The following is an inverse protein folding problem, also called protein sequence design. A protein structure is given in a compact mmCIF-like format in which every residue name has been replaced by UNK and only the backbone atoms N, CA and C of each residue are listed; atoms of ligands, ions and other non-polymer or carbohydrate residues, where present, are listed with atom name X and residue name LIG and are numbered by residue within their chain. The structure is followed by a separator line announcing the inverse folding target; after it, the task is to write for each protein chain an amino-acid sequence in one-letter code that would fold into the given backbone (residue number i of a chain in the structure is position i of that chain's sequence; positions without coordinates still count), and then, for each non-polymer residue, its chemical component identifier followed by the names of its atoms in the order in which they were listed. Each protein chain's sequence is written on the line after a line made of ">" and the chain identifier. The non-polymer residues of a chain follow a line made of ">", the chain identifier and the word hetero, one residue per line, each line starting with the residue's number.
data_IF_707234654590
#
_entry.id   IF_707234654590
#
_cell.length_a   1.000
_cell.length_b   1.000
_cell.length_c   1.000
_cell.angle_alpha   90.00
_cell.angle_beta   90.00
_cell.angle_gamma   90.00
#
_symmetry.space_group_name_H-M   'P 1'
#
loop_
_entity.id
_entity.type
_entity.pdbx_description
1 polymer ?
#
# COMPACT_ATOMS: atom_id res chain seq x y z
N UNK A 1 -5.74 60.57 -0.24
CA UNK A 1 -4.48 59.58 -1.08
C UNK A 1 -3.93 58.94 -0.57
N UNK A 2 -3.13 59.41 0.53
CA UNK A 2 -2.10 59.12 1.62
C UNK A 2 -2.43 57.93 2.04
N UNK A 3 -3.61 57.96 2.99
CA UNK A 3 -4.61 56.80 4.13
C UNK A 3 -5.02 56.06 3.02
N UNK A 4 -5.28 55.66 1.99
CA UNK A 4 -6.21 55.02 0.94
C UNK A 4 -5.07 54.06 0.53
N UNK A 5 -3.58 54.37 0.13
CA UNK A 5 -2.42 53.62 -0.13
C UNK A 5 -2.00 53.05 0.98
N UNK A 6 -2.04 53.48 2.27
CA UNK A 6 -1.79 52.89 3.65
C UNK A 6 -2.72 51.60 3.75
N UNK A 7 -4.29 51.89 3.44
CA UNK A 7 -5.05 50.76 3.78
C UNK A 7 -4.91 49.71 2.64
N UNK A 8 -4.43 49.82 1.20
CA UNK A 8 -4.02 49.21 0.60
C UNK A 8 -3.17 48.10 0.44
N UNK A 9 -1.97 49.16 0.97
CA UNK A 9 -0.58 48.19 1.52
C UNK A 9 -0.96 47.34 2.91
N UNK A 10 -1.87 47.80 3.91
CA UNK A 10 -2.36 46.69 5.15
C UNK A 10 -2.82 45.49 5.16
N UNK A 11 -3.84 46.18 3.77
CA UNK A 11 -4.25 45.02 3.04
C UNK A 11 -3.51 43.61 2.27
N UNK A 12 -2.57 44.29 1.38
CA UNK A 12 -1.65 43.77 0.85
C UNK A 12 -0.97 42.53 1.93
N UNK A 13 -0.18 43.50 3.37
CA UNK A 13 0.38 42.65 3.85
C UNK A 13 -0.23 41.59 4.64
N UNK A 14 -1.32 41.65 5.29
CA UNK A 14 -2.24 41.26 5.77
C UNK A 14 -2.55 39.76 4.91
N UNK A 15 -2.61 40.27 3.67
CA UNK A 15 -2.72 38.89 2.48
C UNK A 15 -1.54 37.96 2.18
N UNK A 16 -0.59 38.56 2.34
CA UNK A 16 0.78 37.91 1.98
C UNK A 16 1.17 36.99 3.64
N UNK A 17 0.67 37.52 5.00
CA UNK A 17 1.08 36.93 6.04
C UNK A 17 0.10 35.31 5.92
N UNK A 18 -1.20 35.70 5.28
CA UNK A 18 -2.24 34.27 5.37
C UNK A 18 -1.60 33.36 4.51
N UNK A 19 -0.65 33.27 3.66
CA UNK A 19 0.26 32.15 2.75
C UNK A 19 1.37 31.43 3.18
N UNK A 20 1.56 32.25 4.82
CA UNK A 20 3.22 32.10 5.75
C UNK A 20 2.78 31.10 6.81
N UNK A 21 1.66 30.12 7.00
CA UNK A 21 1.02 29.59 7.77
C UNK A 21 1.57 27.73 7.24
N UNK A 22 3.32 27.75 7.65
CA UNK A 22 3.15 26.01 7.40
C UNK A 22 2.45 25.23 7.14
N UNK A 23 1.88 24.52 6.22
CA UNK A 23 1.43 23.15 6.00
C UNK A 23 2.09 22.47 6.60
N UNK A 24 1.92 21.86 7.71
CA UNK A 24 2.58 20.96 8.54
C UNK A 24 3.01 19.60 7.87
N UNK A 25 4.50 19.34 7.13
CA UNK A 25 5.12 18.80 6.44
C UNK A 25 5.21 17.53 7.64
N UNK A 26 4.14 16.31 7.37
CA UNK A 26 4.53 14.93 8.08
C UNK A 26 5.76 13.98 7.57
N UNK A 27 6.82 15.20 8.10
CA UNK A 27 8.24 14.41 7.25
C UNK A 27 8.32 12.70 8.14
N UNK A 28 8.44 11.83 7.66
CA UNK A 28 8.65 10.77 9.05
C UNK A 28 9.87 10.68 9.65
N UNK A 29 9.86 11.30 11.01
CA UNK A 29 11.06 11.08 11.70
C UNK A 29 10.72 9.66 12.95
N UNK A 30 11.71 8.83 11.39
CA UNK A 30 11.99 7.46 12.13
C UNK A 30 12.63 7.34 13.66
N UNK A 31 12.21 7.15 14.42
CA UNK A 31 13.33 6.92 15.71
C UNK A 31 14.12 5.85 15.27
N UNK A 32 15.39 5.96 15.45
CA UNK A 32 16.53 4.66 15.20
C UNK A 32 16.15 3.76 16.22
N UNK A 33 15.45 2.77 15.64
CA UNK A 33 15.45 1.68 16.79
C UNK A 33 16.55 0.26 16.36
N UNK A 34 16.54 -0.03 17.73
CA UNK A 34 17.46 -1.67 17.39
C UNK A 34 17.16 -2.82 16.03
N UNK A 35 17.73 -3.43 15.56
CA UNK A 35 17.55 -4.43 14.89
C UNK A 35 16.06 -5.57 15.87
N UNK A 36 16.53 -5.26 17.35
CA UNK A 36 16.04 -6.41 18.19
C UNK A 36 14.98 -5.82 18.53
N UNK A 37 14.80 -4.83 18.79
CA UNK A 37 13.43 -3.65 19.49
C UNK A 37 12.47 -3.88 18.41
N UNK A 38 13.27 -3.84 17.23
CA UNK A 38 11.88 -3.47 15.42
C UNK A 38 11.61 -4.68 15.75
N UNK A 39 12.09 -6.25 16.07
CA UNK A 39 11.67 -7.74 15.89
C UNK A 39 10.78 -7.83 17.26
N UNK A 40 11.37 -7.00 18.58
CA UNK A 40 10.10 -7.18 19.46
C UNK A 40 8.41 -6.63 19.16
N UNK A 41 8.89 -4.99 18.76
CA UNK A 41 7.69 -4.67 18.27
C UNK A 41 7.04 -5.20 17.12
N UNK A 42 7.72 -5.77 16.18
CA UNK A 42 6.61 -6.43 15.15
C UNK A 42 5.99 -7.35 15.45
N UNK A 43 4.85 -7.94 14.69
CA UNK A 43 4.07 -9.03 15.08
C UNK A 43 5.15 -9.98 13.91
N UNK A 44 4.62 -10.19 13.10
CA UNK A 44 5.30 -10.94 11.73
C UNK A 44 6.79 -10.07 11.01
N UNK A 45 7.96 -10.63 10.95
CA UNK A 45 9.00 -11.01 10.49
C UNK A 45 8.93 -12.08 9.45
N UNK A 46 9.76 -12.03 8.36
CA UNK A 46 10.36 -13.03 7.72
C UNK A 46 11.02 -12.36 6.20
N UNK A 47 11.46 -13.14 5.46
CA UNK A 47 12.11 -12.89 4.24
C UNK A 47 11.27 -13.70 2.92
N UNK A 48 11.18 -12.82 2.52
CA UNK A 48 10.35 -12.91 1.39
C UNK A 48 10.29 -12.16 0.04
N UNK A 49 10.18 -12.64 -1.38
CA UNK A 49 10.20 -12.10 -2.93
C UNK A 49 9.08 -11.44 -2.62
N UNK A 50 8.84 -9.96 -3.51
CA UNK A 50 8.06 -9.85 -4.19
C UNK A 50 7.57 -10.73 -5.54
N UNK A 51 6.42 -11.07 -5.26
CA UNK A 51 5.22 -11.61 -6.59
C UNK A 51 4.84 -10.80 -7.06
N UNK A 52 4.31 -9.47 -6.46
CA UNK A 52 3.09 -8.61 -7.36
C UNK A 52 3.00 -7.07 -6.07
N UNK A 53 2.79 -6.16 -7.36
CA UNK A 53 2.49 -4.85 -6.41
C UNK A 53 1.29 -4.51 -7.07
N UNK A 54 0.52 -3.99 -6.25
CA UNK A 54 -0.73 -3.78 -6.84
C UNK A 54 -0.99 -2.48 -5.99
N UNK A 55 -1.40 -1.17 -6.17
CA UNK A 55 -1.88 0.49 -5.86
C UNK A 55 -3.06 0.46 -6.07
N UNK A 56 -3.87 0.41 -4.77
CA UNK A 56 -5.81 0.87 -4.77
C UNK A 56 -5.30 2.03 -4.73
N UNK A 57 -5.72 2.89 -5.62
CA UNK A 57 -6.13 4.52 -5.54
C UNK A 57 -5.84 5.24 -4.01
N UNK A 58 -7.45 5.31 -3.02
CA UNK A 58 -7.04 5.64 -1.60
C UNK A 58 -6.81 4.51 -0.88
N UNK A 59 -7.02 3.46 -1.16
CA UNK A 59 -7.03 1.85 -0.03
C UNK A 59 -5.74 1.59 0.10
N UNK A 60 -4.48 2.23 -0.09
CA UNK A 60 -3.05 2.25 0.12
C UNK A 60 -2.53 1.32 -1.49
N UNK A 61 -1.11 0.63 -0.67
CA UNK A 61 -0.45 -0.18 -1.33
C UNK A 61 -0.56 -2.07 -1.46
N UNK A 62 -0.98 -2.93 -2.13
CA UNK A 62 -0.92 -4.04 -1.45
C UNK A 62 0.14 -4.61 -2.26
N UNK A 63 1.01 -5.41 -1.61
CA UNK A 63 2.53 -6.34 -2.03
C UNK A 63 1.90 -7.70 -1.40
N UNK A 64 2.27 -8.98 -2.53
CA UNK A 64 2.32 -10.19 -2.32
C UNK A 64 3.55 -10.70 -2.34
N UNK A 65 3.82 -11.35 -1.03
CA UNK A 65 4.92 -12.02 -1.01
C UNK A 65 4.97 -13.82 -1.39
N UNK A 66 5.98 -14.36 -1.81
CA UNK A 66 6.37 -15.51 -1.52
C UNK A 66 7.56 -15.40 -0.21
N UNK A 67 7.01 -16.06 0.76
CA UNK A 67 7.99 -16.36 1.91
C UNK A 67 8.86 -17.24 1.85
N UNK A 68 10.39 -16.90 2.17
CA UNK A 68 11.13 -17.80 1.93
C UNK A 68 11.60 -18.55 3.36
N UNK A 69 12.02 -17.67 4.32
CA UNK A 69 12.30 -17.97 5.96
C UNK A 69 11.43 -17.03 6.51
N UNK A 70 11.35 -17.37 7.78
CA UNK A 70 10.20 -16.71 8.97
C UNK A 70 10.89 -16.91 9.88
N UNK A 71 11.18 -15.59 10.80
CA UNK A 71 11.81 -15.09 11.70
C UNK A 71 10.68 -14.97 12.95
N UNK A 72 9.81 -14.14 12.75
CA UNK A 72 8.69 -14.40 13.79
C UNK A 72 7.21 -14.76 12.84
N UNK A 73 5.47 -15.10 13.87
CA UNK A 73 4.72 -14.37 13.80
C UNK A 73 4.09 -15.52 12.91
N UNK A 74 4.28 -16.75 11.75
CA UNK A 74 3.64 -17.03 10.55
C UNK A 74 4.05 -18.09 10.38
N UNK A 75 3.38 -18.65 9.76
CA UNK A 75 3.80 -19.66 9.07
C UNK A 75 3.01 -20.28 7.71
N UNK A 76 2.74 -18.98 6.85
CA UNK A 76 2.23 -18.82 5.48
C UNK A 76 3.15 -19.10 4.43
N UNK A 77 3.32 -19.85 3.55
CA UNK A 77 3.81 -19.58 2.32
C UNK A 77 3.68 -18.05 1.40
N UNK A 78 2.54 -17.72 1.71
CA UNK A 78 2.56 -16.35 1.06
C UNK A 78 1.78 -15.49 1.90
N UNK A 79 2.01 -14.09 1.85
CA UNK A 79 1.35 -13.13 2.95
C UNK A 79 1.47 -11.96 1.78
N UNK A 80 0.18 -11.13 2.20
CA UNK A 80 0.10 -9.90 1.86
C UNK A 80 0.02 -8.95 2.76
N UNK A 81 1.13 -7.63 2.21
CA UNK A 81 1.29 -6.66 3.22
C UNK A 81 0.79 -5.48 2.72
N UNK A 82 0.67 -4.75 3.40
CA UNK A 82 -0.78 -3.16 3.19
C UNK A 82 0.72 -1.84 3.80
N UNK A 83 0.46 -0.89 2.75
CA UNK A 83 0.90 -0.06 3.12
C UNK A 83 0.51 1.39 2.48
N UNK A 84 0.17 1.97 3.62
CA UNK A 84 -0.36 3.67 3.64
C UNK A 84 -0.26 3.97 2.31
N UNK A 85 -0.51 4.90 1.12
CA UNK A 85 -0.38 6.06 0.49
C UNK A 85 -0.13 7.52 1.24
N UNK A 86 1.44 7.13 2.16
CA UNK A 86 2.15 8.52 2.63
C UNK A 86 3.35 8.87 3.01
N UNK A 87 3.86 9.89 2.78
CA UNK A 87 5.36 9.62 2.91
C UNK A 87 5.91 8.81 3.49
N UNK A 88 5.61 7.94 4.76
CA UNK A 88 6.33 7.25 5.48
C UNK A 88 5.94 5.84 4.27
N UNK A 89 5.34 5.74 3.49
CA UNK A 89 5.39 4.30 2.88
C UNK A 89 6.79 3.77 2.17
N UNK A 90 6.41 2.36 2.88
CA UNK A 90 8.04 1.70 2.63
C UNK A 90 7.39 1.00 0.98
N UNK A 91 8.39 1.34 -0.38
CA UNK A 91 8.15 1.16 -1.33
C UNK A 91 8.53 -0.14 -1.80
N UNK A 92 8.07 -1.25 -2.26
CA UNK A 92 8.75 -2.43 -2.70
C UNK A 92 8.26 -2.55 -4.48
N UNK A 93 9.60 -3.06 -4.70
CA UNK A 93 9.59 -3.36 -6.10
C UNK A 93 9.12 -5.14 -6.52
N UNK A 94 8.54 -4.87 -7.50
CA UNK A 94 8.56 -6.27 -8.00
C UNK A 94 9.54 -7.66 -8.40
N UNK A 95 9.88 -8.89 -7.41
CA UNK A 95 11.03 -9.44 -8.00
C UNK A 95 11.74 -9.46 -6.87
N UNK A 96 11.43 -7.97 -6.08
CA UNK A 96 12.72 -7.89 -5.15
C UNK A 96 12.66 -8.60 -4.26
N UNK A 97 13.71 -8.66 -3.10
CA UNK A 97 13.95 -9.80 -2.18
C UNK A 97 14.26 -8.63 -0.73
N UNK A 98 13.17 -9.52 0.37
CA UNK A 98 12.92 -8.15 1.46
C UNK A 98 13.74 -8.91 2.63
N UNK A 99 13.79 -8.37 3.80
CA UNK A 99 13.24 -8.77 5.01
C UNK A 99 11.85 -8.23 5.64
N UNK A 100 11.33 -8.32 5.84
CA UNK A 100 10.03 -7.64 6.08
C UNK A 100 9.82 -7.75 7.58
N UNK A 101 9.46 -6.91 8.32
CA UNK A 101 9.17 -6.28 9.51
C UNK A 101 7.48 -5.38 9.61
N UNK A 102 6.94 -6.47 10.10
CA UNK A 102 5.23 -5.78 10.16
C UNK A 102 4.06 -6.25 10.80
N UNK A 103 3.71 -5.11 11.31
CA UNK A 103 2.73 -5.50 12.52
C UNK A 103 1.40 -5.79 12.15
N UNK A 104 0.55 -6.15 12.62
CA UNK A 104 -0.95 -5.90 12.61
C UNK A 104 -1.86 -5.06 13.19
N UNK A 105 -2.52 -4.14 11.83
CA UNK A 105 -3.20 -2.81 11.91
C UNK A 105 -4.99 -3.18 11.11
N UNK A 106 -5.68 -2.40 12.61
CA UNK A 106 -7.31 -2.89 12.09
C UNK A 106 -7.55 -4.31 12.12
N UNK A 107 -8.08 -4.64 11.09
CA UNK A 107 -9.04 -6.02 10.38
C UNK A 107 -8.23 -6.71 10.01
N UNK A 108 -7.26 -7.22 10.89
CA UNK A 108 -5.75 -8.56 10.82
C UNK A 108 -5.30 -7.93 9.49
N UNK A 109 -4.78 -6.59 9.02
CA UNK A 109 -4.17 -6.38 8.01
C UNK A 109 -2.62 -6.33 8.64
N UNK A 110 -1.95 -6.77 7.59
CA UNK A 110 -0.35 -6.93 7.92
C UNK A 110 0.15 -5.34 7.37
N UNK A 111 0.81 -4.33 8.20
CA UNK A 111 0.77 -3.20 7.33
C UNK A 111 2.68 -3.07 7.77
N UNK A 112 2.97 -2.33 6.79
CA UNK A 112 4.68 -2.12 7.29
C UNK A 112 5.03 -0.30 6.70
N UNK A 113 5.92 -0.14 7.19
CA UNK A 113 6.48 1.25 6.81
C UNK A 113 8.07 1.37 6.89
N UNK A 114 8.86 2.61 6.40
CA UNK A 114 9.79 2.77 6.26
C UNK A 114 10.33 3.14 7.17
N UNK A 115 10.03 2.96 8.64
CA UNK A 115 10.56 3.33 10.15
C UNK A 115 9.84 1.42 10.90
N UNK A 116 9.59 0.76 10.02
CA UNK A 116 9.48 -0.96 10.87
C UNK A 116 10.62 -1.67 10.92
N UNK A 117 11.25 -1.33 10.12
CA UNK A 117 12.92 -2.26 10.39
C UNK A 117 13.04 -2.49 8.62
N UNK A 118 11.99 -2.61 8.15
CA UNK A 118 12.25 -3.26 6.70
C UNK A 118 13.14 -2.62 6.11
N UNK A 119 13.52 -3.61 4.84
CA UNK A 119 14.94 -3.51 4.41
C UNK A 119 15.26 -4.43 3.42
N UNK A 120 15.37 -4.09 1.65
CA UNK A 120 16.13 -4.96 1.06
C UNK A 120 16.68 -5.93 2.09
N UNK A 121 17.10 -7.19 1.12
CA UNK A 121 17.64 -8.31 1.48
C UNK A 121 19.47 -8.04 1.66
N UNK A 122 19.42 -7.58 0.22
CA UNK A 122 21.07 -7.44 -0.10
C UNK A 122 21.55 -6.38 1.19
N UNK A 123 20.80 -5.30 1.55
CA UNK A 123 20.91 -4.36 2.68
C UNK A 123 20.64 -4.62 4.00
N UNK A 124 20.07 -6.01 4.33
CA UNK A 124 19.50 -6.24 5.69
C UNK A 124 20.80 -7.27 6.42
N UNK A 125 21.84 -7.02 6.33
CA UNK A 125 23.16 -7.69 6.85
C UNK A 125 23.50 -7.94 8.15
N UNK A 126 22.88 -6.30 8.77
CA UNK A 126 23.37 -6.23 9.69
C UNK A 126 21.85 -7.02 10.99
N UNK A 127 20.65 -6.54 10.27
CA UNK A 127 19.17 -7.11 11.12
C UNK A 127 19.44 -8.88 11.17
N UNK A 128 19.99 -8.97 10.04
CA UNK A 128 19.61 -10.81 10.20
C UNK A 128 20.83 -11.51 10.52
N UNK A 129 21.91 -10.81 10.89
CA UNK A 129 22.95 -11.33 12.23
C UNK A 129 22.19 -11.47 13.51
N UNK A 130 21.93 -9.71 13.64
CA UNK A 130 21.37 -9.72 15.03
C UNK A 130 20.30 -10.58 15.39
N UNK A 131 19.10 -10.74 14.35
CA UNK A 131 17.95 -12.24 14.11
C UNK A 131 18.31 -13.32 14.20
N UNK A 132 19.56 -13.78 13.94
CA UNK A 132 19.88 -15.10 14.19
C UNK A 132 20.39 -15.30 15.69
N UNK A 133 21.03 -14.47 15.98
CA UNK A 133 21.21 -14.41 17.88
C UNK A 133 20.28 -14.72 18.61
N UNK A 134 18.83 -14.21 18.52
CA UNK A 134 17.72 -14.14 19.16
C UNK A 134 16.40 -15.33 18.31
N UNK A 135 16.70 -15.80 17.17
CA UNK A 135 15.30 -16.28 16.86
C UNK A 135 16.09 -17.26 16.01
N UNK A 136 15.16 -18.24 15.88
CA UNK A 136 15.59 -19.42 14.90
C UNK A 136 14.65 -19.51 13.92
N UNK A 137 15.24 -19.23 12.81
CA UNK A 137 14.70 -18.95 11.59
C UNK A 137 13.91 -20.23 11.22
N UNK A 138 12.71 -20.49 10.39
CA UNK A 138 11.73 -21.50 9.95
C UNK A 138 11.91 -21.47 8.50
N UNK A 139 11.04 -22.21 8.25
CA UNK A 139 10.22 -22.23 6.77
C UNK A 139 8.89 -22.31 6.79
N UNK A 140 8.28 -21.79 5.73
CA UNK A 140 7.14 -21.92 5.50
C UNK A 140 6.39 -23.45 5.95
N UNK A 141 5.31 -23.31 6.54
CA UNK A 141 4.60 -25.00 6.72
C UNK A 141 3.22 -25.10 6.26
N UNK A 142 2.60 -23.84 5.91
CA UNK A 142 1.15 -23.76 5.36
C UNK A 142 1.07 -23.17 4.03
N UNK A 143 1.21 -24.05 3.02
CA UNK A 143 0.91 -23.63 1.77
C UNK A 143 -0.97 -22.83 1.47
N UNK A 144 -0.41 -21.73 1.34
CA UNK A 144 -1.43 -20.60 0.89
C UNK A 144 -1.04 -19.71 -0.40
N UNK A 145 -2.35 -20.18 -1.07
CA UNK A 145 -2.29 -19.08 -2.37
C UNK A 145 -3.21 -17.84 -2.12
N UNK A 146 -2.68 -17.03 -2.24
CA UNK A 146 -3.62 -15.48 -2.13
C UNK A 146 -3.21 -14.71 -3.69
N UNK A 147 -2.90 -15.30 -4.85
CA UNK A 147 -3.16 -14.62 -5.99
C UNK A 147 -4.81 -13.77 -6.23
N UNK A 148 -5.71 -14.51 -5.72
CA UNK A 148 -7.02 -14.29 -6.27
C UNK A 148 -7.46 -12.72 -5.53
N UNK A 149 -6.86 -13.00 -4.22
CA UNK A 149 -6.68 -11.80 -3.57
C UNK A 149 -6.39 -10.24 -4.04
N UNK A 150 -5.07 -10.72 -4.44
CA UNK A 150 -4.52 -9.66 -5.66
C UNK A 150 -5.09 -8.95 -6.85
N UNK A 151 -6.67 -9.77 -6.93
CA UNK A 151 -7.05 -9.45 -8.33
C UNK A 151 -8.09 -7.97 -7.71
N UNK A 152 -7.69 -7.13 -8.54
CA UNK A 152 -8.21 -5.47 -9.03
C UNK A 152 -9.79 -6.08 -9.39
N UNK A 153 -10.90 -6.84 -9.00
CA UNK A 153 -11.82 -7.89 -10.27
C UNK A 153 -12.46 -6.46 -10.00
N UNK A 154 -13.56 -6.28 -11.04
CA UNK A 154 -14.38 -5.30 -11.42
C UNK A 154 -14.97 -6.14 -10.40
N UNK A 155 -16.02 -5.44 -9.81
CA UNK A 155 -17.19 -6.44 -8.52
C UNK A 155 -17.73 -6.99 -9.34
N UNK A 156 -18.24 -8.36 -9.63
CA UNK A 156 -19.11 -8.93 -9.80
C UNK A 156 -20.94 -8.10 -10.32
N UNK A 157 -21.02 -7.18 -9.45
CA UNK A 157 -21.58 -6.36 -9.45
C UNK A 157 -21.87 -5.19 -10.74
N UNK A 158 -20.56 -4.89 -11.01
CA UNK A 158 -19.86 -4.35 -12.50
C UNK A 158 -19.77 -4.78 -13.24
N UNK A 159 -19.71 -6.35 -13.68
CA UNK A 159 -19.98 -7.25 -14.65
C UNK A 159 -20.98 -7.66 -15.41
N UNK A 160 -21.71 -7.56 -14.15
CA UNK A 160 -23.47 -8.04 -14.30
C UNK A 160 -24.09 -6.46 -14.85
N UNK A 161 -23.22 -5.36 -14.65
CA UNK A 161 -24.16 -4.27 -15.25
C UNK A 161 -24.17 -4.11 -16.30
N UNK A 162 -22.85 -4.30 -16.78
CA UNK A 162 -21.85 -3.99 -18.41
C UNK A 162 -22.71 -5.16 -18.81
N UNK A 163 -22.46 -6.37 -18.74
CA UNK A 163 -23.58 -7.76 -19.78
C UNK A 163 -24.89 -6.95 -19.87
N UNK A 164 -25.79 -6.60 -18.54
CA UNK A 164 -27.27 -5.97 -18.92
C UNK A 164 -27.27 -4.66 -19.75
N UNK A 165 -25.92 -4.17 -20.15
CA UNK A 165 -26.19 -2.92 -20.85
C UNK A 165 -25.96 -3.22 -22.45
N UNK A 166 -25.18 -4.49 -22.54
CA UNK A 166 -24.77 -4.50 -23.63
C UNK A 166 -25.91 -5.24 -24.48
N UNK A 167 -26.50 -6.31 -23.54
CA UNK A 167 -27.75 -7.08 -24.39
C UNK A 167 -29.02 -6.19 -24.72
N UNK A 168 -28.97 -4.73 -23.76
CA UNK A 168 -30.04 -3.82 -24.21
C UNK A 168 -29.84 -3.34 -25.27
N UNK A 169 -28.42 -2.53 -25.55
CA UNK A 169 -28.24 -2.37 -26.80
C UNK A 169 -28.02 -3.11 -27.82
N UNK A 170 -27.68 -4.25 -27.98
CA UNK A 170 -28.53 -5.12 -29.10
C UNK A 170 -29.47 -5.02 -29.03
N UNK A 171 -30.35 -5.17 -28.22
CA UNK A 171 -31.35 -5.28 -28.54
C UNK A 171 -32.35 -4.06 -29.09
N UNK A 172 -31.90 -2.89 -28.53
CA UNK A 172 -32.17 -1.60 -29.04
C UNK A 172 -31.80 -1.70 -30.80
N UNK A 173 -30.44 -1.79 -31.62
CA UNK A 173 -29.94 -2.18 -32.60
C UNK A 173 -31.14 -3.26 -33.33
N UNK A 174 -31.05 -3.98 -32.81
CA UNK A 174 -32.16 -5.15 -33.54
C UNK A 174 -33.66 -4.44 -34.40
N UNK A 175 -34.09 -3.93 -32.90
CA UNK A 175 -35.24 -3.35 -32.95
C UNK A 175 -35.54 -1.83 -33.86
N UNK A 176 -34.67 -1.28 -33.78
CA UNK A 176 -33.97 -0.26 -34.76
C UNK A 176 -33.84 -0.90 -36.70
N UNK A 177 -33.03 -1.66 -36.80
CA UNK A 177 -33.23 -2.68 -38.00
C UNK A 177 -34.31 -3.06 -38.73
N UNK A 178 -34.99 -3.62 -37.30
CA UNK A 178 -36.46 -3.99 -37.94
C UNK A 178 -37.30 -3.33 -38.53
N UNK A 179 -37.31 -1.46 -37.34
CA UNK A 179 -38.32 -0.76 -37.99
C UNK A 179 -37.95 -0.12 -39.38
N UNK A 180 -36.73 -0.11 -39.57
CA UNK A 180 -35.85 0.46 -40.70
C UNK A 180 -36.23 -0.49 -42.06
N UNK A 181 -36.36 -1.50 -41.90
CA UNK A 181 -36.35 -2.59 -42.99
C UNK A 181 -38.05 -3.02 -43.52
N UNK A 182 -38.56 -2.24 -42.29
CA UNK A 182 -40.73 -2.13 -42.77
C UNK A 182 -41.07 -1.15 -42.80
N UNK A 183 -40.27 0.05 -43.33
CA UNK A 183 -40.51 1.07 -44.45
C UNK A 183 -39.94 0.43 -45.70
#
# INVERSE_FOLDING_TARGET
>A
MKRIIYLLSLVLICSFTFFILPEKSYACDCINVSPEDAFQKNDVVFEGKVLEVQEKGEGGIKTLFEVKKIWKGTSSSRIIIYTSVSSCAFRFAEGGEYLVFSSYRGEEKLETSICSGTKRLDEAEIEKNALSHIAKESVPTKKVDLKDEMVSGLSWWQVTIISIGVLLLIAVVIFIVRRTRKK
#
